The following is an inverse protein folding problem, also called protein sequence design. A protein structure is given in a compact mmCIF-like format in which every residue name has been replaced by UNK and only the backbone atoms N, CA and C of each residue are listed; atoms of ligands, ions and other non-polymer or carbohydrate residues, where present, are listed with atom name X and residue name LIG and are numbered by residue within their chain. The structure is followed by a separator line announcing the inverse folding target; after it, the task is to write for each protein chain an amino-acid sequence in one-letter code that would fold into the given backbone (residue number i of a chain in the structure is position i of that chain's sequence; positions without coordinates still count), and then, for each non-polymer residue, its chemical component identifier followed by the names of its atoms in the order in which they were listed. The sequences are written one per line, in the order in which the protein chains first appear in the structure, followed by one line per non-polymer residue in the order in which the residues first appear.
data_IF_712416845942
#
_entry.id   IF_712416845942
#
_cell.length_a   1.000
_cell.length_b   1.000
_cell.length_c   1.000
_cell.angle_alpha   90.00
_cell.angle_beta   90.00
_cell.angle_gamma   90.00
#
_symmetry.space_group_name_H-M   'P 1'
#
loop_
_entity.id
_entity.type
_entity.pdbx_description
1 polymer ?
#
# COMPACT_ATOMS: atom_id res chain seq x y z
N UNK A 1 15.42 -1.33 5.72
CA UNK A 1 14.33 -2.23 6.33
C UNK A 1 13.21 -2.03 6.06
N UNK A 2 12.33 -3.45 5.74
CA UNK A 2 11.07 -3.26 5.50
C UNK A 2 9.72 -3.07 6.48
N UNK A 3 9.51 -2.08 6.82
CA UNK A 3 8.96 -1.74 8.08
C UNK A 3 7.23 -2.27 7.62
N UNK A 4 7.13 -3.47 8.31
CA UNK A 4 5.98 -4.37 8.01
C UNK A 4 4.70 -3.68 8.22
N UNK A 5 4.25 -2.91 7.00
CA UNK A 5 2.87 -1.80 6.97
C UNK A 5 1.93 -3.08 6.47
N UNK A 6 1.01 -3.19 7.19
CA UNK A 6 -0.24 -3.80 6.41
C UNK A 6 -1.40 -3.59 6.26
N UNK A 7 -2.05 -3.51 5.44
CA UNK A 7 -3.40 -2.81 5.36
C UNK A 7 -4.04 -2.41 6.83
N UNK A 8 -4.47 -3.45 7.65
CA UNK A 8 -4.98 -3.40 8.61
C UNK A 8 -4.41 -2.44 9.75
N UNK A 9 -2.99 -2.30 10.06
CA UNK A 9 -2.35 -1.24 10.53
C UNK A 9 -2.49 0.74 9.79
N UNK A 10 -2.58 0.14 8.22
CA UNK A 10 -2.21 1.59 7.56
C UNK A 10 -4.36 1.84 7.84
N UNK A 11 -4.97 1.23 7.59
CA UNK A 11 -6.54 1.48 8.02
C UNK A 11 -6.91 1.92 9.59
N UNK A 12 -5.96 1.07 10.76
CA UNK A 12 -6.23 1.02 12.00
C UNK A 12 -5.66 3.29 12.19
N UNK A 13 -4.45 3.04 11.34
CA UNK A 13 -3.86 4.70 11.50
C UNK A 13 -4.85 5.69 11.18
N UNK A 14 -5.65 5.38 9.89
CA UNK A 14 -6.59 6.22 9.09
C UNK A 14 -7.81 6.72 10.17
N UNK A 15 -8.56 5.25 10.99
CA UNK A 15 -9.23 5.82 11.64
C UNK A 15 -9.01 6.12 13.12
N UNK A 16 -7.84 6.41 13.36
CA UNK A 16 -7.41 7.35 14.38
C UNK A 16 -6.27 8.91 14.22
N UNK A 17 -6.94 8.60 13.12
CA UNK A 17 -6.44 10.60 13.01
C UNK A 17 -4.93 10.27 12.70
N UNK A 18 -3.92 9.31 12.98
CA UNK A 18 -2.34 9.93 12.51
C UNK A 18 -1.89 10.13 11.68
N UNK A 19 -3.04 9.84 10.46
CA UNK A 19 -1.54 10.90 9.26
C UNK A 19 -2.34 12.17 9.14
N UNK A 20 -1.18 13.14 9.09
CA UNK A 20 -1.47 14.33 8.91
C UNK A 20 -1.53 15.12 7.87
N UNK A 21 -1.56 14.55 6.75
CA UNK A 21 -1.77 14.75 5.27
C UNK A 21 -2.20 13.61 4.71
N UNK A 22 -3.02 13.66 3.59
CA UNK A 22 -3.27 12.89 1.88
C UNK A 22 -2.18 11.60 2.12
N UNK A 23 -0.83 13.17 1.89
CA UNK A 23 0.30 12.04 1.33
C UNK A 23 1.03 11.36 2.19
N UNK A 24 1.13 11.77 3.66
CA UNK A 24 1.56 10.47 4.32
C UNK A 24 1.05 9.47 4.34
N UNK A 25 -0.43 8.94 4.40
CA UNK A 25 -1.23 8.34 3.88
C UNK A 25 -1.03 7.38 2.63
N UNK A 26 -0.51 7.92 1.28
CA UNK A 26 -0.52 7.19 0.31
C UNK A 26 0.95 7.05 0.23
N UNK A 27 2.09 7.31 1.11
CA UNK A 27 3.15 6.91 1.39
C UNK A 27 3.43 5.46 2.00
N UNK A 28 2.64 5.32 3.41
CA UNK A 28 2.31 4.42 3.51
C UNK A 28 1.63 3.19 2.96
N UNK A 29 0.83 3.59 1.82
CA UNK A 29 0.02 2.27 0.91
C UNK A 29 1.37 2.04 0.02
N UNK A 30 1.94 3.04 -0.39
CA UNK A 30 3.09 2.69 -1.77
C UNK A 30 4.19 1.61 -0.74
N UNK A 31 4.59 2.25 0.50
CA UNK A 31 5.91 1.31 0.46
C UNK A 31 4.90 0.27 1.21
N UNK A 32 3.73 -0.13 1.57
CA UNK A 32 3.39 -1.78 1.35
C UNK A 32 3.34 -2.56 0.51
N UNK A 33 2.48 -1.64 -0.71
CA UNK A 33 2.46 -2.22 -2.02
C UNK A 33 3.96 -2.82 -2.39
N UNK A 34 4.96 -1.83 -2.47
CA UNK A 34 6.02 -2.26 -2.35
C UNK A 34 6.81 -3.10 -1.99
N UNK A 35 6.63 -3.51 -0.60
CA UNK A 35 7.14 -4.44 0.11
C UNK A 35 6.33 -5.60 -0.40
N UNK A 36 4.90 -5.98 -0.56
CA UNK A 36 4.11 -7.23 -0.84
C UNK A 36 4.65 -7.28 -2.60
N UNK A 37 5.07 -6.60 -3.32
CA UNK A 37 5.48 -6.81 -4.92
C UNK A 37 6.76 -7.25 -4.55
N UNK A 38 7.77 -6.69 -3.79
CA UNK A 38 9.14 -7.31 -3.21
C UNK A 38 9.24 -8.65 -2.66
N UNK A 39 8.22 -9.30 -1.98
CA UNK A 39 8.16 -10.70 -1.36
C UNK A 39 7.31 -11.13 -2.19
N UNK A 40 6.49 -11.05 -2.77
CA UNK A 40 5.43 -12.05 -4.07
C UNK A 40 6.23 -12.17 -5.48
N UNK A 41 7.42 -11.49 -5.66
CA UNK A 41 7.41 -11.36 -7.18
C UNK A 41 8.34 -12.57 -7.80
N UNK A 42 8.15 -13.96 -7.34
CA UNK A 42 8.02 -14.95 -7.65
C UNK A 42 7.09 -15.76 -8.16
N UNK A 43 5.92 -15.21 -7.59
CA UNK A 43 4.58 -15.89 -8.07
C UNK A 43 3.59 -14.80 -9.21
N UNK A 44 3.94 -15.21 -10.72
CA UNK A 44 3.03 -14.79 -11.55
C UNK A 44 1.73 -14.61 -11.17
N UNK A 45 0.91 -15.06 -10.21
CA UNK A 45 -0.43 -15.06 -9.97
C UNK A 45 -0.67 -13.56 -8.90
N UNK A 46 0.07 -13.83 -7.54
CA UNK A 46 1.05 -13.07 -6.80
C UNK A 46 0.82 -11.13 -7.49
N UNK A 47 2.01 -11.32 -8.41
CA UNK A 47 2.58 -10.28 -9.32
C UNK A 47 1.08 -9.59 -9.72
N UNK A 48 0.18 -10.53 -10.38
CA UNK A 48 -0.66 -9.47 -11.06
C UNK A 48 -1.30 -8.91 -10.14
N UNK A 49 -2.09 -9.76 -9.21
CA UNK A 49 -3.02 -8.91 -7.54
C UNK A 49 -2.30 -8.02 -7.32
N UNK A 50 -0.94 -8.16 -7.29
CA UNK A 50 -0.29 -6.46 -6.80
C UNK A 50 -0.38 -5.20 -7.87
N UNK A 51 -0.02 -5.83 -8.89
CA UNK A 51 -0.28 -4.98 -10.23
C UNK A 51 -1.42 -3.98 -9.89
N UNK A 52 -2.83 -4.99 -9.97
CA UNK A 52 -4.07 -4.36 -9.98
C UNK A 52 -4.52 -3.75 -9.30
N UNK A 53 -3.82 -3.93 -7.85
CA UNK A 53 -4.35 -3.45 -6.11
C UNK A 53 -3.11 -2.23 -6.82
N UNK A 54 -1.98 -1.53 -7.26
CA UNK A 54 -1.40 -0.66 -7.25
C UNK A 54 -2.19 0.13 -8.37
N UNK A 55 -2.70 -0.20 -9.49
CA UNK A 55 -3.42 0.47 -10.14
C UNK A 55 -4.65 1.24 -9.49
N UNK A 56 -5.15 0.46 -8.69
CA UNK A 56 -6.53 0.52 -8.25
C UNK A 56 -6.21 2.07 -7.17
N UNK A 57 -5.13 2.03 -6.27
CA UNK A 57 -4.69 3.10 -5.29
C UNK A 57 -3.82 4.06 -6.17
N UNK A 58 -3.29 4.15 -7.51
CA UNK A 58 -3.33 4.91 -8.21
C UNK A 58 -4.58 6.21 -8.68
N UNK A 59 -5.12 5.38 -8.64
CA UNK A 59 -6.95 5.78 -9.52
C UNK A 59 -7.39 6.86 -8.11
N UNK A 60 -7.31 6.01 -7.02
CA UNK A 60 -8.10 6.36 -6.13
C UNK A 60 -6.99 8.18 -5.23
N UNK A 61 -6.00 7.91 -5.93
CA UNK A 61 -4.94 9.48 -5.31
C UNK A 61 -5.04 10.08 -6.48
N UNK A 62 -5.35 9.76 -8.22
CA UNK A 62 -5.36 10.96 -8.82
C UNK A 62 -6.00 11.81 -9.18
N UNK A 63 -6.63 12.15 -8.08
CA UNK A 63 -7.70 13.40 -7.93
C UNK A 63 -7.28 14.79 -7.59
#
# INVERSE_FOLDING_TARGET
FPVPLSFDLIKTRFENGYYRSVEAFEHDLTVMLFNAQAYFGKSAEMSNKMRRLAECIGRSFSL
#
